data_IF_874449470718
#
_entry.id   IF_874449470718
#
_cell.length_a   1.000
_cell.length_b   1.000
_cell.length_c   1.000
_cell.angle_alpha   90.00
_cell.angle_beta   90.00
_cell.angle_gamma   90.00
#
_symmetry.space_group_name_H-M   'P 1'
#
loop_
_entity.id
_entity.type
_entity.pdbx_description
1 polymer ?
#
# COMPACT_ATOMS: atom_id res chain seq x y z
N UNK A 1 5.38 -15.95 -14.70
CA UNK A 1 6.60 -15.15 -13.47
C UNK A 1 5.84 -14.55 -12.44
N UNK A 2 6.36 -14.28 -11.54
CA UNK A 2 5.64 -13.21 -10.42
C UNK A 2 5.63 -11.64 -11.09
N UNK A 3 4.88 -11.15 -10.70
CA UNK A 3 4.82 -9.66 -11.19
C UNK A 3 4.27 -8.55 -10.03
N UNK A 4 5.33 -7.77 -9.48
CA UNK A 4 4.86 -6.59 -8.49
C UNK A 4 4.38 -5.21 -8.47
N UNK A 5 3.58 -4.80 -8.02
CA UNK A 5 3.41 -3.00 -8.05
C UNK A 5 3.30 -2.59 -6.80
N UNK A 6 3.83 -1.21 -6.59
CA UNK A 6 4.24 -0.71 -5.27
C UNK A 6 3.54 0.06 -5.36
N UNK A 7 3.09 0.60 -4.60
CA UNK A 7 1.93 1.98 -4.25
C UNK A 7 2.27 2.61 -2.69
N UNK A 8 2.33 3.81 -2.83
CA UNK A 8 2.40 5.19 -1.78
C UNK A 8 1.22 5.50 -1.53
N UNK A 9 0.34 5.13 -0.56
CA UNK A 9 -0.57 6.07 0.52
C UNK A 9 -0.26 6.72 1.24
N UNK A 10 -1.03 7.80 0.86
CA UNK A 10 -0.92 8.77 2.29
C UNK A 10 -2.25 8.97 2.98
N UNK A 11 -2.38 8.06 3.84
CA UNK A 11 -3.32 8.38 5.39
C UNK A 11 -3.70 9.35 5.90
N UNK A 12 -2.97 10.85 6.10
CA UNK A 12 -3.76 12.06 6.24
C UNK A 12 -5.01 12.39 5.23
N UNK A 13 -5.23 11.97 4.31
CA UNK A 13 -5.82 12.88 3.51
C UNK A 13 -6.73 11.86 3.38
N UNK A 14 -6.95 10.80 4.26
CA UNK A 14 -7.88 9.64 4.34
C UNK A 14 -9.50 9.88 5.01
N UNK A 15 -10.08 11.17 4.06
CA UNK A 15 -11.42 11.54 3.64
C UNK A 15 -12.12 10.94 3.26
N UNK A 16 -11.40 9.84 2.49
CA UNK A 16 -11.95 8.75 1.25
C UNK A 16 -11.25 7.39 1.65
N UNK A 17 -11.64 6.38 2.40
CA UNK A 17 -11.56 5.05 2.81
C UNK A 17 -12.16 4.31 1.47
N UNK A 18 -12.99 5.01 1.12
CA UNK A 18 -14.03 4.49 -0.68
C UNK A 18 -13.13 4.64 -1.34
N UNK A 19 -12.26 5.44 -1.46
CA UNK A 19 -11.59 5.83 -3.20
C UNK A 19 -9.77 4.47 -2.91
N UNK A 20 -9.48 4.20 -1.58
CA UNK A 20 -8.80 2.93 -1.52
C UNK A 20 -9.02 1.93 -1.83
N UNK A 21 -10.34 1.64 -1.53
CA UNK A 21 -10.96 0.15 -1.54
C UNK A 21 -11.60 0.43 -2.95
N UNK A 22 -12.19 1.45 -3.66
CA UNK A 22 -12.27 1.09 -5.21
C UNK A 22 -10.94 0.78 -5.56
N UNK A 23 -10.02 1.01 -5.40
CA UNK A 23 -8.59 1.20 -6.15
C UNK A 23 -8.15 -0.09 -6.25
N UNK A 24 -8.29 -0.73 -4.85
CA UNK A 24 -7.65 -2.18 -4.53
C UNK A 24 -8.56 -3.43 -5.19
N UNK A 25 -9.84 -3.13 -5.18
CA UNK A 25 -10.88 -3.45 -5.75
C UNK A 25 -10.78 -3.68 -7.74
N UNK A 26 -10.10 -2.84 -8.05
CA UNK A 26 -10.27 -2.84 -9.55
C UNK A 26 -9.34 -3.40 -9.86
N UNK A 27 -7.73 -3.47 -9.31
CA UNK A 27 -6.63 -4.07 -9.39
C UNK A 27 -6.84 -5.33 -9.05
N UNK A 28 -7.97 -5.77 -7.69
CA UNK A 28 -8.48 -7.21 -7.76
C UNK A 28 -9.33 -8.08 -9.03
N UNK A 29 -9.84 -6.67 -9.88
CA UNK A 29 -10.64 -7.41 -11.12
C UNK A 29 -9.77 -8.08 -11.94
N UNK A 30 -8.21 -7.18 -11.94
CA UNK A 30 -7.09 -7.33 -12.76
C UNK A 30 -6.46 -8.57 -12.35
N UNK A 31 -6.79 -9.28 -11.81
CA UNK A 31 -6.08 -10.25 -10.90
C UNK A 31 -4.81 -10.29 -10.32
N UNK A 32 -4.43 -8.70 -9.74
CA UNK A 32 -3.66 -8.32 -8.68
C UNK A 32 -4.33 -8.80 -7.27
N UNK A 33 -3.50 -9.12 -6.07
CA UNK A 33 -3.17 -9.88 -4.77
C UNK A 33 -2.62 -8.20 -3.86
N UNK A 34 -3.52 -8.10 -2.71
CA UNK A 34 -1.89 -7.45 -2.07
C UNK A 34 -1.56 -8.82 -0.97
N UNK A 35 0.30 -8.13 -1.67
CA UNK A 35 1.18 -9.38 -0.64
C UNK A 35 1.96 -8.61 0.68
N UNK A 36 1.55 -7.48 0.87
CA UNK A 36 2.08 -6.83 1.63
C UNK A 36 1.49 -5.48 2.06
N UNK A 37 1.62 -4.86 3.40
CA UNK A 37 1.58 -3.52 3.72
C UNK A 37 2.29 -2.79 4.36
N UNK A 38 2.96 -1.91 4.14
CA UNK A 38 3.73 -1.50 5.25
C UNK A 38 3.68 -0.07 5.85
N UNK A 39 3.63 0.07 6.74
CA UNK A 39 2.80 1.11 7.25
C UNK A 39 3.72 2.18 8.44
N UNK A 40 4.02 3.22 7.70
CA UNK A 40 4.82 3.78 8.62
C UNK A 40 4.07 5.29 9.79
N UNK A 41 3.44 4.80 10.18
CA UNK A 41 2.24 5.43 11.43
C UNK A 41 3.83 5.53 12.49
N UNK A 42 3.03 6.99 13.21
CA UNK A 42 4.16 6.85 14.25
C UNK A 42 3.88 6.30 15.36
N UNK A 43 4.10 4.82 15.74
CA UNK A 43 4.33 3.98 16.82
C UNK A 43 5.35 4.16 17.47
N UNK A 44 5.58 4.61 19.12
CA UNK A 44 6.21 4.65 20.35
C UNK A 44 8.02 4.10 19.62
N UNK A 45 8.73 3.71 18.92
CA UNK A 45 9.62 2.16 18.79
C UNK A 45 10.92 3.20 18.74
N UNK A 46 11.57 3.41 19.55
CA UNK A 46 13.52 3.62 18.80
C UNK A 46 13.89 3.16 17.74
N UNK A 47 13.22 3.84 16.44
CA UNK A 47 14.61 3.92 15.90
C UNK A 47 15.02 4.94 14.52
N UNK A 48 16.37 5.85 14.66
CA UNK A 48 16.37 6.66 13.68
C UNK A 48 16.14 6.90 12.21
N UNK A 49 14.86 7.03 11.81
CA UNK A 49 15.28 7.51 10.43
C UNK A 49 14.40 8.58 10.19
N UNK A 50 15.07 9.56 9.26
CA UNK A 50 14.46 10.91 8.97
C UNK A 50 13.21 11.10 8.17
N UNK A 51 12.36 12.10 8.87
CA UNK A 51 11.14 12.97 8.62
C UNK A 51 10.62 12.16 7.52
N UNK A 52 10.00 10.71 8.24
CA UNK A 52 9.02 10.51 6.88
C UNK A 52 7.60 10.42 7.53
N UNK A 53 6.65 11.24 6.78
CA UNK A 53 5.51 11.61 6.85
C UNK A 53 4.32 10.62 7.46
N UNK A 54 4.69 11.40 8.93
CA UNK A 54 3.50 10.03 9.92
C UNK A 54 2.60 8.89 9.91
N UNK A 55 2.30 9.53 8.32
CA UNK A 55 0.40 9.05 7.74
C UNK A 55 0.65 7.92 6.56
N UNK A 56 2.20 7.90 6.18
CA UNK A 56 1.78 6.95 4.49
C UNK A 56 1.93 5.41 5.11
N UNK A 57 1.53 4.83 4.08
CA UNK A 57 1.46 3.56 3.87
C UNK A 57 1.68 3.03 2.60
N UNK A 58 2.91 2.29 2.28
CA UNK A 58 2.84 1.05 0.99
C UNK A 58 2.39 -0.08 0.98
N UNK A 59 1.34 -0.19 -0.28
CA UNK A 59 0.47 -1.28 -0.64
C UNK A 59 1.47 -1.84 -1.62
N UNK A 60 1.80 -2.96 -1.32
CA UNK A 60 2.48 -4.44 -2.46
C UNK A 60 1.67 -4.69 -3.02
N UNK A 61 1.06 -5.24 -4.77
CA UNK A 61 0.95 -6.01 -4.79
C UNK A 61 1.21 -6.99 -5.82
N UNK A 62 1.14 -8.47 -5.78
CA UNK A 62 1.22 -9.33 -6.45
C UNK A 62 0.21 -9.73 -7.70
N UNK A 63 0.64 -10.19 -8.64
CA UNK A 63 0.04 -11.12 -9.64
C UNK A 63 1.32 -12.43 -10.22
N UNK A 64 0.42 -13.49 -10.59
CA UNK A 64 1.12 -14.19 -11.35
C UNK A 64 1.12 -14.40 -12.65
N UNK A 65 1.79 -13.28 -13.76
CA UNK A 65 1.76 -13.59 -15.23
C UNK A 65 1.84 -15.16 -15.56
N UNK A 66 0.51 -15.40 -16.18
CA UNK A 66 0.46 -16.73 -16.93
C UNK A 66 1.10 -16.31 -18.30
N UNK A 67 2.08 -16.42 -18.50
CA UNK A 67 2.83 -16.79 -20.17
C UNK A 67 1.39 -17.30 -20.81
#
# INVERSE_FOLDING_TARGET
MYEYKVFKWNLSTLTLTEELEDILNDYGKEGWRISNIISNIKGSANVLFSSVDGNQATIILERINKD
#
